data_IF_110581820289
#
_entry.id   IF_110581820289
#
_cell.length_a   1.000
_cell.length_b   1.000
_cell.length_c   1.000
_cell.angle_alpha   90.00
_cell.angle_beta   90.00
_cell.angle_gamma   90.00
#
_symmetry.space_group_name_H-M   'P 1'
#
loop_
_entity.id
_entity.type
_entity.pdbx_description
1 polymer ?
#
# COMPACT_ATOMS: atom_id res chain seq x y z
N UNK A 1 3.05 -11.24 -30.81
CA UNK A 1 2.76 -10.27 -29.84
C UNK A 1 4.33 -9.26 -30.46
N UNK A 2 4.23 -8.54 -29.65
CA UNK A 2 5.15 -7.08 -29.50
C UNK A 2 6.41 -8.22 -28.79
N UNK A 3 7.60 -7.66 -28.78
CA UNK A 3 9.17 -8.48 -28.50
C UNK A 3 9.58 -6.53 -27.75
N UNK A 4 9.70 -6.84 -26.74
CA UNK A 4 10.71 -5.46 -26.11
C UNK A 4 12.07 -6.01 -25.59
N UNK A 5 13.10 -5.14 -25.98
CA UNK A 5 14.38 -5.27 -25.98
C UNK A 5 14.53 -5.14 -24.35
N UNK A 6 14.87 -6.11 -23.56
CA UNK A 6 14.86 -5.69 -21.74
C UNK A 6 16.00 -4.72 -21.31
N UNK A 7 17.07 -5.27 -21.89
CA UNK A 7 18.41 -4.37 -21.65
C UNK A 7 18.24 -2.66 -22.01
N UNK A 8 17.39 -2.23 -23.05
CA UNK A 8 17.02 -0.58 -23.84
C UNK A 8 15.91 -0.41 -22.54
N UNK A 9 15.03 -1.23 -22.00
CA UNK A 9 13.80 -0.53 -20.88
C UNK A 9 14.49 -0.81 -19.94
N UNK A 10 15.40 -1.22 -19.55
CA UNK A 10 16.05 -1.01 -17.76
C UNK A 10 16.55 -0.21 -17.92
N UNK A 11 17.74 0.05 -19.19
CA UNK A 11 18.87 1.53 -19.30
C UNK A 11 17.67 2.67 -19.04
N UNK A 12 16.58 2.65 -19.86
CA UNK A 12 15.57 3.62 -19.82
C UNK A 12 14.86 4.09 -18.64
N UNK A 13 14.77 2.52 -17.73
CA UNK A 13 14.83 3.07 -16.06
C UNK A 13 15.45 3.48 -15.11
N UNK A 14 16.64 3.28 -15.62
CA UNK A 14 18.05 4.10 -14.76
C UNK A 14 17.94 5.45 -15.45
N UNK A 15 17.72 5.39 -16.23
CA UNK A 15 17.88 7.51 -16.88
C UNK A 15 16.97 7.74 -16.14
N UNK A 16 15.39 7.21 -16.23
CA UNK A 16 14.92 8.17 -15.44
C UNK A 16 14.83 8.04 -13.69
N UNK A 17 15.29 7.38 -12.94
CA UNK A 17 15.74 6.95 -12.09
C UNK A 17 16.87 7.62 -11.54
N UNK A 18 17.26 8.57 -12.58
CA UNK A 18 18.66 9.47 -12.62
C UNK A 18 18.65 10.67 -12.53
N UNK A 19 17.57 11.07 -13.60
CA UNK A 19 17.18 12.72 -13.89
C UNK A 19 16.10 12.70 -12.85
N UNK A 20 15.27 12.06 -12.29
CA UNK A 20 13.62 12.85 -11.71
C UNK A 20 14.25 13.54 -10.55
N UNK A 21 13.47 14.49 -10.26
CA UNK A 21 13.74 14.75 -9.16
C UNK A 21 13.08 15.09 -8.30
N UNK A 22 12.04 14.76 -8.39
CA UNK A 22 10.55 13.82 -7.63
C UNK A 22 10.39 13.10 -7.53
N UNK A 23 9.70 12.32 -6.98
CA UNK A 23 9.94 10.72 -6.40
C UNK A 23 8.61 10.43 -5.68
N UNK A 24 7.30 9.86 -6.06
CA UNK A 24 6.29 9.28 -5.16
C UNK A 24 6.32 7.58 -5.17
N UNK A 25 5.78 7.26 -4.36
CA UNK A 25 5.82 5.55 -4.23
C UNK A 25 4.82 5.10 -3.81
N UNK A 26 3.90 3.93 -3.79
CA UNK A 26 2.86 3.10 -3.47
C UNK A 26 3.25 1.93 -3.30
N UNK A 27 3.21 1.22 -1.85
CA UNK A 27 2.98 0.13 -1.81
C UNK A 27 2.08 -0.76 -1.71
N UNK A 28 2.15 -1.66 -2.15
CA UNK A 28 0.58 -2.74 -1.83
C UNK A 28 0.84 -4.09 -1.27
N UNK A 29 -0.10 -5.03 -1.24
CA UNK A 29 0.57 -5.49 -0.27
C UNK A 29 1.55 -6.84 -0.60
N UNK A 30 1.67 -6.60 -1.69
CA UNK A 30 2.78 -7.81 -2.59
C UNK A 30 4.01 -7.28 -1.87
N UNK A 31 4.65 -5.96 -1.30
CA UNK A 31 5.98 -5.67 -0.45
C UNK A 31 5.70 -5.77 0.65
N UNK A 32 4.56 -6.03 1.82
CA UNK A 32 4.50 -6.56 2.82
C UNK A 32 5.05 -8.48 2.95
N UNK A 33 4.08 -8.85 1.74
CA UNK A 33 4.45 -10.29 1.73
C UNK A 33 5.49 -10.79 1.26
N UNK A 34 6.45 -10.47 0.54
CA UNK A 34 8.28 -10.48 0.70
C UNK A 34 8.57 -10.66 1.69
N UNK A 35 8.09 -9.79 2.78
CA UNK A 35 8.60 -10.12 3.61
C UNK A 35 8.08 -11.11 5.17
N UNK A 36 7.00 -11.73 4.36
CA UNK A 36 6.11 -12.89 5.26
C UNK A 36 5.01 -12.59 5.77
N UNK A 37 4.81 -11.08 5.29
CA UNK A 37 3.11 -10.57 5.79
C UNK A 37 2.18 -11.51 5.17
N UNK A 38 1.22 -11.63 5.40
CA UNK A 38 -0.04 -12.20 4.69
C UNK A 38 -0.52 -10.85 4.09
N UNK A 39 -0.84 -11.72 2.71
CA UNK A 39 -2.10 -10.92 1.68
C UNK A 39 -3.27 -11.12 2.34
N UNK A 40 -4.23 -10.23 1.63
CA UNK A 40 -5.76 -10.23 2.01
C UNK A 40 -6.24 -11.45 1.82
N UNK A 41 -6.18 -12.22 0.83
CA UNK A 41 -6.36 -13.86 0.69
C UNK A 41 -6.08 -14.68 2.05
N UNK A 42 -4.94 -14.63 2.34
CA UNK A 42 -4.06 -15.52 3.30
C UNK A 42 -4.79 -14.42 4.75
N UNK A 43 -4.63 -13.60 5.09
CA UNK A 43 -5.61 -13.29 5.88
C UNK A 43 -6.55 -13.43 6.18
N UNK A 44 -7.57 -13.51 5.29
CA UNK A 44 -9.12 -14.03 5.08
C UNK A 44 -9.20 -15.29 5.56
N UNK A 45 -8.04 -16.46 5.37
CA UNK A 45 -8.36 -17.87 5.84
C UNK A 45 -7.74 -17.98 7.38
N UNK A 46 -7.08 -17.27 7.69
CA UNK A 46 -6.26 -16.94 9.17
C UNK A 46 -7.42 -16.68 10.01
N UNK A 47 -7.60 -15.27 9.73
CA UNK A 47 -9.09 -15.22 10.46
C UNK A 47 -9.92 -16.00 10.70
N UNK A 48 -10.98 -16.25 9.83
CA UNK A 48 -11.61 -17.23 9.58
C UNK A 48 -11.82 -18.66 10.55
N UNK A 49 -10.30 -19.09 10.38
CA UNK A 49 -10.00 -20.34 11.50
C UNK A 49 -9.81 -19.60 13.11
N UNK A 50 -9.55 -18.02 12.65
CA UNK A 50 -8.95 -18.14 14.16
C UNK A 50 -10.30 -18.10 15.05
N UNK A 51 -10.93 -17.33 14.79
CA UNK A 51 -12.70 -17.06 15.23
C UNK A 51 -13.01 -17.87 15.92
N UNK A 52 -13.85 -17.71 17.14
CA UNK A 52 -14.63 -18.19 18.43
C UNK A 52 -16.07 -19.05 17.79
N UNK A 53 -16.25 -20.42 18.22
CA UNK A 53 -17.64 -21.18 17.28
C UNK A 53 -18.43 -20.63 16.65
N UNK A 54 -19.13 -19.68 17.84
CA UNK A 54 -19.91 -18.50 17.56
C UNK A 54 -20.09 -17.39 16.57
N UNK A 55 -18.95 -16.68 16.84
CA UNK A 55 -18.20 -15.79 15.68
C UNK A 55 -17.68 -16.09 14.44
N UNK A 56 -17.73 -17.35 14.34
CA UNK A 56 -17.12 -18.41 13.42
C UNK A 56 -18.59 -18.83 12.10
N UNK A 57 -19.44 -18.94 12.87
CA UNK A 57 -20.98 -18.97 12.44
C UNK A 57 -21.19 -18.13 11.77
N UNK A 58 -21.33 -16.46 12.27
CA UNK A 58 -21.93 -15.67 12.38
C UNK A 58 -21.56 -14.71 10.57
N UNK A 59 -19.22 -15.13 10.87
CA UNK A 59 -18.57 -15.13 9.82
C UNK A 59 -18.95 -15.57 8.40
N UNK A 60 -19.36 -17.31 8.91
CA UNK A 60 -19.75 -18.05 7.22
C UNK A 60 -20.90 -17.86 6.87
N UNK A 61 -21.79 -17.18 7.53
CA UNK A 61 -23.47 -16.84 6.96
C UNK A 61 -23.32 -15.36 6.47
N UNK A 62 -22.36 -14.43 6.28
CA UNK A 62 -21.75 -13.38 6.15
C UNK A 62 -21.66 -13.41 4.75
N UNK A 63 -20.09 -14.15 4.87
CA UNK A 63 -19.50 -14.59 3.40
C UNK A 63 -20.39 -15.39 2.42
N UNK A 64 -21.66 -15.98 3.09
CA UNK A 64 -22.47 -16.98 2.31
C UNK A 64 -23.62 -16.13 1.27
N UNK A 65 -24.24 -15.00 2.14
CA UNK A 65 -24.92 -13.62 1.77
C UNK A 65 -24.16 -13.06 0.29
N UNK A 66 -22.59 -12.83 0.74
CA UNK A 66 -21.70 -12.04 0.07
C UNK A 66 -21.48 -12.95 -1.61
N UNK A 67 -21.45 -14.19 -1.47
CA UNK A 67 -21.21 -15.03 -2.24
C UNK A 67 -22.15 -15.55 -2.93
N UNK A 68 -23.65 -15.00 -2.46
CA UNK A 68 -25.07 -15.49 -3.09
C UNK A 68 -25.20 -14.02 -3.97
N UNK A 69 -24.51 -12.79 -3.25
CA UNK A 69 -24.98 -11.61 -3.77
C UNK A 69 -24.06 -11.29 -5.45
N UNK A 70 -22.72 -11.78 -4.98
CA UNK A 70 -21.79 -11.37 -6.10
C UNK A 70 -21.33 -13.06 -6.31
N UNK A 71 -21.73 -14.02 -7.49
CA UNK A 71 -21.36 -15.02 -7.71
C UNK A 71 -20.06 -14.94 -8.69
N UNK A 72 -19.74 -13.94 -9.05
CA UNK A 72 -18.13 -13.57 -9.66
C UNK A 72 -17.17 -13.32 -9.52
N UNK A 73 -17.39 -13.01 -7.93
CA UNK A 73 -16.36 -12.27 -7.10
C UNK A 73 -16.12 -12.98 -5.83
N UNK A 74 -14.46 -13.10 -5.85
CA UNK A 74 -13.81 -13.78 -4.48
C UNK A 74 -13.97 -12.88 -3.65
N UNK A 75 -14.90 -13.41 -2.06
CA UNK A 75 -15.13 -12.41 -1.07
C UNK A 75 -14.09 -12.49 -0.16
N UNK A 76 -13.64 -11.54 0.30
CA UNK A 76 -12.08 -11.39 1.15
C UNK A 76 -12.69 -10.77 2.81
N UNK A 77 -11.72 -10.59 3.28
CA UNK A 77 -11.69 -10.08 4.70
C UNK A 77 -12.48 -9.11 4.92
N UNK A 78 -11.78 -7.53 3.70
CA UNK A 78 -12.54 -6.15 3.61
C UNK A 78 -13.74 -6.63 3.32
N UNK A 79 -14.12 -7.25 2.12
CA UNK A 79 -15.99 -7.34 2.24
C UNK A 79 -16.68 -7.59 2.93
N UNK A 80 -16.49 -8.53 3.72
CA UNK A 80 -17.04 -9.05 5.14
C UNK A 80 -17.13 -8.25 6.25
N UNK A 81 -16.09 -7.12 6.68
CA UNK A 81 -16.27 -6.25 7.42
C UNK A 81 -16.57 -4.85 6.91
N UNK A 82 -16.63 -4.93 5.60
CA UNK A 82 -18.13 -3.80 4.95
C UNK A 82 -19.39 -4.56 5.45
N UNK A 83 -19.66 -5.97 4.81
CA UNK A 83 -21.15 -6.30 5.21
C UNK A 83 -21.19 -6.12 6.48
N UNK A 84 -20.48 -6.58 7.52
CA UNK A 84 -20.89 -6.55 8.88
C UNK A 84 -21.19 -5.07 9.38
N UNK A 85 -20.70 -4.01 8.83
CA UNK A 85 -20.60 -2.48 9.23
C UNK A 85 -22.09 -2.31 8.52
N UNK A 86 -22.20 -2.38 7.34
CA UNK A 86 -23.24 -1.87 6.53
C UNK A 86 -24.68 -2.53 7.61
N UNK A 87 -24.75 -3.86 8.20
CA UNK A 87 -25.51 -4.24 8.91
C UNK A 87 -25.90 -3.40 10.19
N UNK A 88 -24.35 -3.09 10.99
CA UNK A 88 -24.30 -2.62 12.00
C UNK A 88 -25.33 -0.89 11.56
N UNK A 89 -24.91 -0.17 10.17
CA UNK A 89 -25.81 0.78 10.56
C UNK A 89 -27.28 0.16 9.75
N UNK A 90 -27.74 -0.72 9.36
CA UNK A 90 -29.18 -0.83 8.60
C UNK A 90 -29.58 -0.73 10.30
N UNK A 91 -29.25 -1.62 11.04
CA UNK A 91 -29.88 -1.89 12.23
C UNK A 91 -29.92 -1.09 13.78
N UNK A 92 -29.08 -0.01 13.02
CA UNK A 92 -28.84 1.04 14.49
C UNK A 92 -27.73 0.48 15.61
N UNK A 93 -27.39 -0.21 15.20
CA UNK A 93 -26.15 -1.49 16.36
C UNK A 93 -27.45 -1.51 17.44
N UNK A 94 -28.68 -1.77 17.24
CA UNK A 94 -29.59 -2.64 18.88
C UNK A 94 -29.07 -4.30 18.06
N UNK A 95 -30.18 -4.63 19.09
CA UNK A 95 -30.28 -6.06 19.91
C UNK A 95 -31.54 -6.80 18.90
N UNK A 96 -32.11 -6.10 19.36
CA UNK A 96 -33.49 -6.38 18.41
C UNK A 96 -33.86 -6.51 17.09
N UNK A 97 -33.09 -5.94 16.44
CA UNK A 97 -32.78 -5.47 14.40
C UNK A 97 -31.90 -6.71 14.38
N UNK A 98 -32.23 -6.93 13.21
CA UNK A 98 -31.34 -8.29 12.34
C UNK A 98 -31.54 -7.89 10.76
N UNK A 99 -30.56 -8.68 10.32
CA UNK A 99 -30.28 -8.78 8.93
C UNK A 99 -29.66 -9.49 8.60
N UNK A 100 -30.16 -10.91 7.80
CA UNK A 100 -29.46 -12.39 7.42
C UNK A 100 -28.93 -12.69 9.03
N UNK A 101 -30.25 -12.73 9.93
CA UNK A 101 -30.21 -13.51 11.25
C UNK A 101 -29.09 -12.81 12.12
N UNK A 102 -28.21 -12.10 11.63
CA UNK A 102 -27.29 -11.47 12.52
C UNK A 102 -27.65 -9.85 13.41
N UNK A 103 -27.51 -9.51 14.53
CA UNK A 103 -28.27 -8.46 14.99
C UNK A 103 -26.66 -7.24 14.95
N UNK A 104 -27.16 -6.33 15.22
CA UNK A 104 -26.50 -5.10 15.32
C UNK A 104 -25.49 -5.07 16.37
N UNK A 105 -25.45 -5.88 17.82
CA UNK A 105 -24.66 -6.21 18.77
C UNK A 105 -23.67 -6.97 18.28
N UNK A 106 -23.98 -8.21 17.43
CA UNK A 106 -23.67 -9.41 16.97
C UNK A 106 -22.99 -8.86 16.14
N UNK A 107 -22.96 -8.17 14.92
CA UNK A 107 -22.06 -7.34 14.25
C UNK A 107 -21.11 -7.21 14.83
N UNK A 108 -21.88 -5.45 15.38
CA UNK A 108 -20.62 -4.99 16.34
C UNK A 108 -19.20 -6.13 16.82
N UNK A 109 -20.05 -6.86 17.69
CA UNK A 109 -18.73 -8.15 18.20
C UNK A 109 -17.71 -8.54 17.31
N UNK A 110 -18.72 -8.77 16.57
CA UNK A 110 -17.34 -9.75 15.51
C UNK A 110 -16.99 -8.98 14.32
N UNK A 111 -17.27 -7.66 14.03
CA UNK A 111 -16.26 -6.40 13.34
C UNK A 111 -15.23 -6.15 14.42
N UNK A 112 -15.09 -6.11 15.82
CA UNK A 112 -14.43 -5.92 16.84
C UNK A 112 -13.45 -7.06 17.00
N UNK A 113 -13.69 -8.38 17.21
CA UNK A 113 -13.00 -9.81 17.26
C UNK A 113 -12.30 -10.22 15.88
N UNK A 114 -12.61 -9.39 14.47
CA UNK A 114 -11.89 -9.66 13.50
C UNK A 114 -10.91 -9.01 13.33
N UNK A 115 -11.37 -7.25 13.82
CA UNK A 115 -9.85 -6.54 13.78
C UNK A 115 -9.19 -7.20 14.78
N UNK A 116 -8.92 -7.43 16.06
CA UNK A 116 -8.03 -7.75 16.84
C UNK A 116 -7.50 -8.97 16.49
N UNK A 117 -8.20 -10.28 15.89
CA UNK A 117 -7.43 -11.14 15.37
C UNK A 117 -6.44 -10.69 13.70
N UNK A 118 -6.59 -9.82 13.18
CA UNK A 118 -6.09 -9.44 11.84
C UNK A 118 -5.05 -8.71 13.10
N UNK A 119 -5.00 -7.48 13.51
CA UNK A 119 -4.43 -6.91 14.45
C UNK A 119 -2.93 -8.21 15.00
N UNK A 120 -3.46 -9.47 15.95
CA UNK A 120 -2.53 -10.52 16.11
C UNK A 120 -1.87 -11.14 15.29
N UNK A 121 -2.13 -11.66 14.13
CA UNK A 121 -1.62 -12.47 12.96
C UNK A 121 -0.75 -10.92 12.43
N UNK A 122 -0.80 -9.80 12.17
CA UNK A 122 0.27 -9.21 10.97
C UNK A 122 1.17 -8.59 12.24
N UNK A 123 0.65 -8.37 13.43
CA UNK A 123 1.62 -7.99 14.34
C UNK A 123 2.94 -9.42 15.07
N UNK A 124 2.25 -10.85 14.76
CA UNK A 124 3.12 -11.82 15.01
C UNK A 124 4.25 -12.27 13.93
N UNK A 125 3.86 -11.73 12.67
CA UNK A 125 4.50 -12.10 11.34
C UNK A 125 5.53 -10.74 11.28
N UNK A 126 5.02 -9.63 11.58
CA UNK A 126 6.12 -8.64 11.49
C UNK A 126 6.77 -8.38 12.75
N UNK A 127 6.71 -9.09 13.80
CA UNK A 127 7.49 -9.81 14.50
C UNK A 127 9.09 -10.41 14.07
N UNK A 128 8.40 -11.36 12.98
CA UNK A 128 9.36 -12.09 12.76
C UNK A 128 9.94 -11.62 11.43
N UNK A 129 8.93 -10.34 10.81
CA UNK A 129 9.94 -9.89 9.26
C UNK A 129 11.36 -9.43 9.25
N UNK A 130 12.27 -9.92 8.30
CA UNK A 130 13.43 -9.11 8.05
C UNK A 130 13.53 -8.13 7.25
N UNK A 131 13.61 -6.74 8.17
CA UNK A 131 13.52 -5.47 7.78
C UNK A 131 14.78 -5.07 6.95
N UNK A 132 15.93 -5.77 7.09
CA UNK A 132 17.30 -5.75 5.88
C UNK A 132 16.85 -4.80 4.55
N UNK A 133 15.93 -5.27 3.98
CA UNK A 133 15.78 -4.77 2.29
C UNK A 133 15.08 -3.43 2.63
N UNK A 134 14.12 -2.96 3.43
CA UNK A 134 12.97 -1.97 3.62
C UNK A 134 14.17 -0.91 4.46
N UNK A 135 14.81 -1.09 5.39
CA UNK A 135 15.51 -0.19 5.66
C UNK A 135 16.93 0.33 4.86
N UNK A 136 17.28 -0.79 3.97
CA UNK A 136 18.27 -0.01 2.64
C UNK A 136 17.74 0.92 1.86
N UNK A 137 15.92 0.58 1.45
CA UNK A 137 15.33 1.29 0.57
C UNK A 137 15.31 2.45 1.02
N UNK A 138 14.48 2.31 2.36
CA UNK A 138 14.67 4.08 3.16
C UNK A 138 15.60 4.77 3.37
N UNK A 139 16.86 3.98 3.31
CA UNK A 139 18.03 4.58 3.70
C UNK A 139 18.21 5.27 2.14
N UNK A 140 18.88 3.93 1.17
CA UNK A 140 18.79 4.88 -0.47
C UNK A 140 18.05 6.17 -0.46
N UNK A 141 16.72 5.87 -0.17
CA UNK A 141 15.38 6.90 -0.43
C UNK A 141 15.44 8.61 0.30
N UNK A 142 15.78 8.14 1.60
CA UNK A 142 16.57 10.24 2.21
C UNK A 142 17.82 10.29 1.71
N UNK A 143 18.56 9.84 1.22
CA UNK A 143 19.73 9.98 0.38
C UNK A 143 19.43 10.73 -1.27
N UNK A 144 18.41 10.59 -1.87
CA UNK A 144 18.22 10.99 -3.18
C UNK A 144 17.71 12.34 -3.42
N UNK A 145 16.84 13.02 -2.26
CA UNK A 145 16.92 14.53 -2.85
C UNK A 145 16.55 15.48 -1.49
N UNK A 146 17.17 16.29 -0.96
CA UNK A 146 16.83 17.22 0.09
C UNK A 146 15.90 18.25 -0.18
N UNK A 147 15.66 18.30 -1.54
CA UNK A 147 15.29 19.52 -1.89
C UNK A 147 13.70 19.82 -2.17
N UNK A 148 12.69 18.53 -1.90
CA UNK A 148 11.54 18.33 -1.72
C UNK A 148 11.17 17.20 -1.09
N UNK A 149 10.05 17.14 -0.74
CA UNK A 149 9.21 16.05 0.04
C UNK A 149 8.81 14.91 -0.81
N UNK A 150 9.62 14.01 -0.67
CA UNK A 150 8.64 11.99 -1.11
C UNK A 150 7.90 11.98 -0.52
N UNK A 151 6.41 11.88 -1.38
CA UNK A 151 5.48 11.11 -0.95
C UNK A 151 5.43 9.85 -1.07
N UNK A 152 4.70 9.18 0.30
CA UNK A 152 4.82 7.39 -0.27
C UNK A 152 3.63 7.97 0.67
N UNK A 153 2.69 6.09 -0.28
CA UNK A 153 1.33 5.96 0.19
C UNK A 153 1.60 4.32 -0.09
N UNK A 154 0.15 3.76 1.05
CA UNK A 154 0.30 2.32 1.16
C UNK A 154 -1.06 1.96 1.34
N UNK A 155 -1.48 0.90 0.92
CA UNK A 155 -2.62 0.05 1.47
C UNK A 155 -2.65 -0.90 2.87
N UNK A 156 -1.51 -1.02 2.82
CA UNK A 156 -0.82 -1.89 3.82
C UNK A 156 -1.07 -1.82 5.25
N UNK A 157 -1.78 -2.33 6.27
CA UNK A 157 -2.36 -2.29 7.45
C UNK A 157 -0.82 -2.33 8.18
N UNK A 158 0.40 -3.05 8.00
CA UNK A 158 1.37 -3.37 9.00
C UNK A 158 1.90 -2.38 9.09
N UNK A 159 2.99 -2.52 10.03
CA UNK A 159 3.76 -1.11 10.48
C UNK A 159 5.27 -1.48 10.05
N UNK A 160 5.43 -1.88 8.92
CA UNK A 160 6.78 -2.27 8.05
C UNK A 160 7.55 -0.49 7.90
N UNK A 161 7.19 0.05 7.05
CA UNK A 161 7.69 1.32 6.63
C UNK A 161 7.91 1.69 7.65
N UNK A 162 6.71 2.11 8.76
CA UNK A 162 7.23 3.37 10.03
C UNK A 162 8.28 2.45 10.87
N UNK A 163 8.45 1.11 11.40
CA UNK A 163 9.25 0.43 11.95
C UNK A 163 10.87 0.94 11.15
N UNK A 164 10.76 0.78 10.03
CA UNK A 164 12.06 0.67 9.26
C UNK A 164 12.50 1.95 9.61
N UNK A 165 11.46 3.20 9.33
CA UNK A 165 12.26 4.70 9.24
C UNK A 165 12.75 5.22 10.53
N UNK A 166 12.34 4.56 11.59
CA UNK A 166 12.01 4.30 12.99
C UNK A 166 13.75 4.24 13.23
N UNK A 167 14.01 2.75 12.48
CA UNK A 167 15.29 2.40 12.95
C UNK A 167 16.46 2.51 12.61
N UNK A 168 16.61 3.28 11.15
CA UNK A 168 17.56 4.42 10.56
C UNK A 168 17.40 5.64 10.94
N UNK A 169 16.50 6.05 11.94
CA UNK A 169 16.55 7.65 12.22
C UNK A 169 15.60 8.26 11.32
N UNK A 170 15.32 7.96 10.32
CA UNK A 170 14.38 8.94 8.99
C UNK A 170 13.31 9.42 9.39
N UNK A 171 13.34 11.01 9.55
CA UNK A 171 11.98 11.31 9.80
C UNK A 171 11.27 11.46 9.17
N UNK A 172 10.31 11.30 9.45
CA UNK A 172 8.94 10.79 8.82
C UNK A 172 7.41 11.92 9.15
N UNK A 173 6.60 11.93 8.54
CA UNK A 173 5.20 12.61 9.06
C UNK A 173 4.23 12.43 8.47
N UNK A 174 3.03 11.43 9.04
CA UNK A 174 2.15 10.45 8.72
C UNK A 174 1.03 11.39 9.00
N UNK A 175 0.58 12.56 9.36
CA UNK A 175 -0.62 13.26 9.41
C UNK A 175 -0.99 13.16 10.66
N UNK A 176 -0.14 12.88 11.52
CA UNK A 176 -0.65 12.48 13.10
C UNK A 176 0.34 14.00 13.74
N UNK A 177 -0.39 14.58 15.00
CA UNK A 177 0.73 15.44 15.70
C UNK A 177 0.43 15.36 17.22
N UNK A 178 1.33 15.73 18.09
CA UNK A 178 1.15 15.12 19.19
C UNK A 178 2.78 14.38 19.45
N UNK A 179 2.79 13.84 21.28
CA UNK A 179 3.33 13.28 21.57
C UNK A 179 2.95 12.01 22.62
N UNK A 180 2.39 12.21 23.61
CA UNK A 180 1.16 11.37 24.21
C UNK A 180 0.65 10.84 23.56
N UNK A 181 -0.47 11.42 22.82
CA UNK A 181 -1.38 10.91 22.09
C UNK A 181 -1.90 11.76 20.88
N UNK A 182 -1.15 11.30 19.73
CA UNK A 182 -1.05 12.01 18.60
C UNK A 182 -2.33 11.83 18.21
N UNK A 183 -2.69 13.04 17.27
CA UNK A 183 -3.98 13.23 16.87
C UNK A 183 -4.27 13.46 15.74
N UNK A 184 -4.92 13.04 14.40
CA UNK A 184 -5.08 13.52 12.90
C UNK A 184 -5.39 15.02 12.96
N UNK A 185 -4.18 15.71 12.17
CA UNK A 185 -4.21 16.71 11.75
C UNK A 185 -4.80 17.38 10.33
N UNK A 186 -5.54 17.41 9.76
CA UNK A 186 -6.29 17.55 8.20
C UNK A 186 -5.40 18.46 7.27
N UNK A 187 -5.62 19.75 7.93
CA UNK A 187 -4.97 20.57 7.59
C UNK A 187 -3.43 20.47 7.27
N UNK A 188 -2.56 19.99 7.93
CA UNK A 188 -1.42 20.16 7.26
C UNK A 188 -1.06 19.22 6.28
N UNK A 189 -1.94 17.92 5.90
CA UNK A 189 -2.01 17.34 4.74
C UNK A 189 -1.77 17.88 3.05
N UNK A 190 -3.15 18.48 3.15
CA UNK A 190 -3.40 19.81 1.97
C UNK A 190 -2.41 20.04 1.72
N UNK A 191 -1.42 20.76 2.54
CA UNK A 191 -0.69 21.92 2.30
C UNK A 191 0.90 21.08 1.34
N UNK A 192 1.41 21.84 0.50
CA UNK A 192 2.53 21.47 0.07
C UNK A 192 3.71 21.68 0.63
N UNK A 193 5.08 21.07 0.84
CA UNK A 193 6.31 21.70 1.79
C UNK A 193 7.13 22.71 1.09
N UNK A 194 7.02 23.99 1.37
CA UNK A 194 7.86 24.85 0.59
C UNK A 194 9.53 24.10 1.13
N UNK A 195 10.27 24.95 0.20
CA UNK A 195 11.47 24.61 0.32
C UNK A 195 12.46 25.58 1.69
N UNK A 196 11.63 26.53 2.02
CA UNK A 196 12.09 27.20 3.51
C UNK A 196 11.70 26.18 4.56
N UNK A 197 10.67 25.39 4.52
CA UNK A 197 10.36 24.55 5.64
C UNK A 197 10.82 23.47 5.95
N UNK A 198 11.38 23.68 7.45
CA UNK A 198 12.22 22.33 7.96
C UNK A 198 12.43 21.34 7.90
N UNK A 199 10.80 20.59 7.37
CA UNK A 199 10.23 19.36 7.12
C UNK A 199 10.46 18.98 5.87
N UNK A 200 10.75 20.04 4.86
CA UNK A 200 10.96 19.83 3.32
C UNK A 200 11.77 18.13 3.27
N UNK A 201 12.56 17.96 3.93
CA UNK A 201 12.84 16.44 3.38
C UNK A 201 12.65 15.46 4.47
N UNK A 202 11.69 15.71 5.13
CA UNK A 202 10.94 14.23 5.67
C UNK A 202 10.29 14.12 5.12
N UNK A 203 9.83 12.57 4.87
CA UNK A 203 9.67 11.23 4.25
C UNK A 203 7.77 11.83 4.75
N UNK A 204 6.92 11.96 4.08
CA UNK A 204 5.37 11.71 3.74
C UNK A 204 4.50 10.57 3.64
N UNK A 205 4.52 9.81 4.64
CA UNK A 205 3.27 8.44 4.45
C UNK A 205 2.03 8.71 4.89
N UNK A 206 1.41 8.20 4.01
CA UNK A 206 -0.10 8.11 4.00
C UNK A 206 -0.58 6.93 3.61
N UNK A 207 -1.21 6.60 4.85
CA UNK A 207 -1.71 4.99 5.11
C UNK A 207 -3.56 5.24 4.30
N UNK A 208 -4.05 4.27 3.17
CA UNK A 208 -4.73 4.85 2.53
C UNK A 208 -6.03 3.89 3.14
N UNK A 209 -5.81 3.11 3.64
CA UNK A 209 -6.60 2.13 4.14
C UNK A 209 -6.88 1.85 5.62
N UNK A 210 -5.89 2.34 6.13
CA UNK A 210 -5.96 2.25 8.06
C UNK A 210 -4.62 1.78 8.25
N UNK A 211 -4.80 1.85 9.48
CA UNK A 211 -3.39 1.11 10.45
C UNK A 211 -3.76 0.44 11.58
N UNK A 212 -2.58 -0.70 11.52
CA UNK A 212 -3.10 -1.71 13.09
C UNK A 212 -2.77 -0.70 14.25
N UNK A 213 -2.35 0.82 14.66
CA UNK A 213 -1.76 1.86 15.48
C UNK A 213 -2.94 3.09 15.48
N UNK A 214 -3.96 2.92 14.62
CA UNK A 214 -5.09 3.79 14.46
C UNK A 214 -6.15 3.60 15.71
N UNK A 215 -6.99 4.52 16.53
CA UNK A 215 -8.25 3.92 16.80
C UNK A 215 -9.49 5.16 17.27
N UNK A 216 -10.48 4.74 17.17
CA UNK A 216 -11.08 6.01 17.36
C UNK A 216 -11.12 6.16 18.54
N UNK A 217 -11.02 7.92 18.92
CA UNK A 217 -11.22 8.01 20.72
C UNK A 217 -13.20 8.32 20.73
N UNK A 218 -13.95 7.64 22.09
CA UNK A 218 -14.86 7.69 22.19
C UNK A 218 -14.76 9.15 22.95
N UNK A 219 -15.33 10.33 22.15
CA UNK A 219 -15.71 11.42 23.02
C UNK A 219 -17.25 11.50 22.88
N UNK A 220 -17.18 12.40 24.58
CA UNK A 220 -18.63 11.85 24.55
C UNK A 220 -19.82 12.82 24.16
N UNK A 221 -19.48 13.89 23.13
CA UNK A 221 -20.19 14.44 22.08
C UNK A 221 -20.42 13.31 20.85
N UNK A 222 -21.89 13.04 20.69
CA UNK A 222 -22.61 12.01 19.77
C UNK A 222 -22.16 12.14 18.25
N UNK A 223 -21.15 13.24 17.97
CA UNK A 223 -21.30 13.15 16.44
C UNK A 223 -19.84 13.57 15.75
N UNK A 224 -18.80 13.54 17.00
CA UNK A 224 -17.38 13.95 16.76
C UNK A 224 -16.51 12.67 16.98
N UNK A 225 -16.29 11.84 15.62
CA UNK A 225 -15.36 10.58 15.87
C UNK A 225 -13.70 11.22 15.01
N UNK A 226 -12.81 11.39 16.38
CA UNK A 226 -11.62 11.43 16.35
C UNK A 226 -10.80 10.79 16.18
N UNK A 227 -9.51 10.47 15.45
CA UNK A 227 -8.73 9.44 15.35
C UNK A 227 -7.62 9.91 16.54
N UNK A 228 -6.81 9.06 16.81
CA UNK A 228 -5.82 9.06 18.33
C UNK A 228 -4.29 7.84 17.03
N UNK A 229 -3.01 7.84 16.81
CA UNK A 229 -2.56 7.22 16.46
C UNK A 229 -1.83 6.42 17.97
N UNK A 230 -2.01 5.05 18.40
CA UNK A 230 -1.30 4.65 19.25
C UNK A 230 0.29 4.32 19.23
N UNK A 231 0.98 4.28 20.14
CA UNK A 231 2.24 3.59 20.03
C UNK A 231 2.38 2.40 19.55
N UNK A 232 3.78 2.06 21.06
CA UNK A 232 3.75 0.61 21.07
C UNK A 232 2.62 -0.40 22.19
N UNK A 233 1.21 -0.92 21.46
CA UNK A 233 0.22 -1.87 22.17
C UNK A 233 1.32 -3.02 22.65
N UNK A 234 0.91 -3.44 24.17
CA UNK A 234 1.66 -4.20 24.67
C UNK A 234 0.63 -5.16 24.49
N UNK A 235 -0.32 -5.27 24.76
CA UNK A 235 -1.62 -6.00 24.75
C UNK A 235 -3.19 -5.61 24.29
N UNK A 236 -3.43 -5.94 22.77
CA UNK A 236 -4.72 -5.64 21.82
C UNK A 236 -5.82 -5.40 22.41
N UNK A 237 -5.91 -6.80 23.57
CA UNK A 237 -7.16 -7.05 24.26
C UNK A 237 -7.78 -6.07 25.41
N UNK A 238 -6.31 -5.71 26.23
CA UNK A 238 -6.30 -4.55 27.14
C UNK A 238 -7.09 -2.85 25.80
N UNK A 239 -6.71 -2.68 24.46
CA UNK A 239 -7.34 -2.07 23.54
C UNK A 239 -9.29 -1.79 23.98
N UNK A 240 -9.53 -0.52 24.51
CA UNK A 240 -11.09 -0.76 24.44
C UNK A 240 -11.66 -0.20 23.21
N UNK A 241 -10.81 0.97 22.68
CA UNK A 241 -10.87 1.65 21.27
C UNK A 241 -10.88 0.56 20.11
N UNK A 242 -11.97 1.14 19.32
CA UNK A 242 -11.89 0.41 17.98
C UNK A 242 -10.71 0.67 16.74
N UNK A 243 -10.46 -0.42 16.26
CA UNK A 243 -9.22 -0.10 15.41
C UNK A 243 -9.60 0.39 14.11
N UNK A 244 -8.89 1.17 13.33
CA UNK A 244 -9.39 2.47 12.36
C UNK A 244 -8.54 1.71 11.14
N UNK A 245 -9.20 0.33 10.61
CA UNK A 245 -9.35 -0.07 9.66
C UNK A 245 -10.46 -0.10 8.09
N UNK A 246 -10.13 0.35 7.58
CA UNK A 246 -11.42 0.34 6.99
C UNK A 246 -11.29 0.21 5.12
N UNK A 247 -11.90 -1.14 4.75
CA UNK A 247 -11.39 -1.70 3.54
C UNK A 247 -12.18 -0.76 2.39
N UNK A 248 -11.83 -0.54 1.18
CA UNK A 248 -12.42 -0.04 -0.24
C UNK A 248 -13.74 0.52 -0.29
N UNK A 249 -14.33 -0.18 0.23
CA UNK A 249 -15.92 -0.04 -0.52
C UNK A 249 -16.55 0.79 0.12
N UNK A 250 -16.39 0.87 1.52
CA UNK A 250 -17.46 1.63 3.02
C UNK A 250 -17.06 3.03 2.67
N UNK A 251 -15.78 3.63 1.84
CA UNK A 251 -15.64 4.94 2.20
C UNK A 251 -16.09 5.87 1.12
N UNK A 252 -17.09 5.20 0.10
CA UNK A 252 -17.97 6.53 -1.00
C UNK A 252 -19.24 6.77 -0.03
N UNK A 253 -19.65 6.05 0.71
CA UNK A 253 -21.15 6.51 1.37
C UNK A 253 -20.68 7.08 2.79
N UNK A 254 -19.36 6.87 3.22
CA UNK A 254 -19.17 7.33 4.27
C UNK A 254 -17.80 8.64 3.86
N UNK A 255 -17.92 9.39 3.39
CA UNK A 255 -17.26 10.30 2.53
C UNK A 255 -17.03 11.74 3.41
N UNK A 256 -17.48 11.37 4.87
CA UNK A 256 -16.95 12.24 6.06
C UNK A 256 -16.41 11.46 7.13
N UNK A 257 -15.64 10.29 6.90
CA UNK A 257 -14.76 9.60 7.84
C UNK A 257 -12.90 10.65 7.62
N UNK A 258 -12.61 10.97 8.52
CA UNK A 258 -11.05 11.65 8.34
C UNK A 258 -10.54 10.05 9.07
N UNK A 259 -9.63 9.96 8.51
CA UNK A 259 -8.40 10.93 7.53
C UNK A 259 -8.38 10.31 6.30
N UNK A 260 -9.48 9.47 5.90
CA UNK A 260 -9.29 8.92 4.40
C UNK A 260 -9.60 9.48 3.12
N UNK A 261 -10.72 10.69 3.19
CA UNK A 261 -10.52 11.81 2.20
C UNK A 261 -9.34 12.51 1.95
N UNK A 262 -8.75 13.01 3.43
CA UNK A 262 -7.90 13.85 3.26
C UNK A 262 -6.54 12.84 2.18
N UNK A 263 -6.56 11.83 2.73
CA UNK A 263 -4.87 11.09 1.67
C UNK A 263 -5.45 10.86 0.30
N UNK A 264 -6.99 10.54 0.24
CA UNK A 264 -6.78 10.49 -1.08
C UNK A 264 -6.78 11.71 -2.30
N UNK A 265 -7.50 12.90 -1.54
CA UNK A 265 -7.18 14.18 -2.28
C UNK A 265 -5.60 14.39 -2.22
N UNK A 266 -5.04 14.00 -1.19
CA UNK A 266 -3.51 14.44 -1.13
C UNK A 266 -2.44 13.36 -1.99
N UNK A 267 -3.06 12.16 -2.98
CA UNK A 267 -2.61 11.44 -3.50
C UNK A 267 -2.95 11.68 -4.86
N UNK A 268 -4.39 12.15 -5.16
CA UNK A 268 -5.06 13.36 -6.43
C UNK A 268 -3.69 14.28 -6.80
N UNK A 269 -4.08 15.15 -5.41
CA UNK A 269 -2.94 16.31 -5.73
C UNK A 269 -1.66 16.25 -6.01
N UNK A 270 -0.92 15.33 -5.41
CA UNK A 270 0.84 14.74 -5.52
C UNK A 270 0.67 14.32 -6.91
N UNK A 271 -0.16 13.67 -7.43
CA UNK A 271 -0.35 13.21 -8.93
C UNK A 271 -0.34 14.10 -10.37
N UNK A 272 -1.01 14.93 -9.48
CA UNK A 272 -1.18 16.26 -10.74
C UNK A 272 -0.16 17.59 -10.50
N UNK A 273 0.39 17.33 -9.57
CA UNK A 273 1.93 18.60 -9.48
C UNK A 273 2.81 18.19 -10.00
N UNK A 274 2.63 18.73 -11.64
CA UNK A 274 4.00 18.64 -12.15
C UNK A 274 4.87 17.55 -12.61
N UNK A 275 5.62 17.48 -12.74
CA UNK A 275 6.82 16.46 -13.25
C UNK A 275 6.75 16.04 -11.60
N UNK A 276 6.36 14.20 -12.17
CA UNK A 276 6.97 13.26 -11.06
C UNK A 276 7.07 12.18 -11.40
N UNK A 277 8.00 11.42 -10.97
CA UNK A 277 8.17 9.50 -11.42
C UNK A 277 7.91 9.12 -10.01
N UNK A 278 6.46 8.46 -10.63
CA UNK A 278 5.57 7.49 -9.63
C UNK A 278 5.67 5.99 -9.52
N UNK A 279 6.29 5.82 -8.45
CA UNK A 279 6.29 4.09 -8.35
C UNK A 279 5.42 3.26 -7.59
N UNK A 280 5.16 2.10 -8.48
CA UNK A 280 3.90 1.52 -7.47
C UNK A 280 4.90 0.04 -7.60
N UNK A 281 4.76 -0.78 -6.35
CA UNK A 281 5.73 -1.72 -5.91
C UNK A 281 4.72 -2.91 -5.30
N UNK A 282 4.17 -4.04 -5.75
CA UNK A 282 3.16 -5.02 -5.08
C UNK A 282 1.71 -4.52 -4.94
N UNK A 283 1.71 -3.66 -5.75
CA UNK A 283 -0.49 -3.12 -5.94
C UNK A 283 -0.77 -3.91 -7.20
N UNK A 284 -2.02 -4.43 -6.72
CA UNK A 284 -2.18 -5.65 -7.63
C UNK A 284 -3.25 -4.81 -8.46
N UNK A 285 -3.65 -3.20 -8.33
CA UNK A 285 -4.87 -2.64 -8.97
C UNK A 285 -6.15 -3.25 -9.22
N UNK A 286 -6.23 -3.75 -7.44
CA UNK A 286 -7.85 -4.55 -7.20
C UNK A 286 -8.26 -3.42 -6.46
N UNK A 287 -8.24 -2.38 -6.01
CA UNK A 287 -9.13 -0.94 -5.73
C UNK A 287 -9.37 -0.12 -6.46
N UNK A 288 -10.53 -0.17 -7.15
CA UNK A 288 -11.53 0.69 -8.32
C UNK A 288 -10.93 2.00 -8.07
N UNK A 289 -11.03 2.41 -7.14
CA UNK A 289 -11.46 4.23 -6.65
C UNK A 289 -9.88 4.26 -6.38
N UNK A 290 -8.76 3.63 -5.81
CA UNK A 290 -7.53 4.28 -6.48
C UNK A 290 -6.85 4.45 -7.74
N UNK A 291 -7.34 3.31 -8.05
CA UNK A 291 -7.07 3.38 -9.87
C UNK A 291 -7.98 4.26 -10.97
N UNK A 292 -9.10 4.72 -10.19
CA UNK A 292 -9.78 6.00 -10.89
C UNK A 292 -9.00 7.37 -10.59
N UNK A 293 -8.09 7.54 -9.42
CA UNK A 293 -7.23 8.53 -9.20
C UNK A 293 -6.21 8.21 -9.85
N UNK A 294 -5.50 7.47 -10.02
CA UNK A 294 -4.35 7.23 -11.09
C UNK A 294 -4.86 7.41 -12.32
N UNK A 295 -5.70 6.75 -12.81
CA UNK A 295 -6.12 6.64 -14.48
C UNK A 295 -6.72 7.96 -15.35
N UNK A 296 -7.27 8.49 -14.07
CA UNK A 296 -7.32 10.50 -14.61
C UNK A 296 -6.75 11.32 -14.38
N UNK A 297 -5.10 11.04 -13.33
CA UNK A 297 -4.27 11.96 -13.61
C UNK A 297 -3.58 11.83 -14.03
N UNK A 298 -3.20 10.46 -14.37
CA UNK A 298 -2.54 10.08 -16.12
C UNK A 298 -2.79 10.73 -17.18
N UNK A 299 -4.29 10.85 -17.27
CA UNK A 299 -4.66 11.55 -18.57
C UNK A 299 -4.90 12.92 -18.16
N UNK A 300 -4.76 13.37 -17.07
CA UNK A 300 -4.59 15.35 -16.70
C UNK A 300 -3.01 15.45 -16.87
N UNK A 301 -2.17 14.70 -16.14
CA UNK A 301 -0.76 15.06 -16.19
C UNK A 301 0.28 14.34 -17.22
N UNK A 302 0.20 14.98 -18.04
CA UNK A 302 1.69 14.87 -18.87
C UNK A 302 2.81 14.33 -18.88
N UNK A 303 3.08 15.10 -17.68
CA UNK A 303 4.44 14.91 -16.69
C UNK A 303 4.29 14.21 -15.88
N UNK A 304 3.66 13.66 -15.30
CA UNK A 304 3.46 12.10 -14.95
C UNK A 304 4.20 11.04 -15.04
N UNK A 305 4.97 10.69 -14.51
CA UNK A 305 5.58 9.07 -15.03
C UNK A 305 5.24 8.07 -13.99
N UNK A 306 4.57 6.89 -14.42
CA UNK A 306 4.24 5.80 -13.52
C UNK A 306 5.14 4.73 -13.93
N UNK A 307 5.92 3.91 -12.91
CA UNK A 307 6.55 2.93 -13.06
C UNK A 307 5.59 1.79 -12.34
N UNK A 308 5.30 0.95 -13.13
CA UNK A 308 5.00 -0.75 -12.26
C UNK A 308 5.10 -1.69 -11.97
N UNK A 309 5.89 -2.20 -11.17
CA UNK A 309 6.82 -3.74 -10.27
C UNK A 309 5.36 -4.99 -10.68
N UNK A 310 5.17 -5.85 -11.02
CA UNK A 310 4.08 -7.21 -10.87
C UNK A 310 5.14 -8.36 -10.87
N UNK A 311 4.84 -8.92 -9.76
CA UNK A 311 5.11 -9.96 -9.23
C UNK A 311 4.58 -11.25 -10.80
N UNK A 312 3.22 -10.98 -10.80
CA UNK A 312 2.71 -12.17 -11.94
C UNK A 312 2.37 -11.17 -13.12
N UNK A 313 2.65 -12.09 -14.13
CA UNK A 313 1.86 -11.41 -15.27
C UNK A 313 0.58 -11.41 -15.78
N UNK A 314 -0.18 -12.01 -15.01
CA UNK A 314 -1.53 -12.07 -14.98
C UNK A 314 -2.37 -11.04 -14.57
N UNK A 315 -1.11 -9.82 -13.66
CA UNK A 315 -1.38 -8.79 -13.48
C UNK A 315 -1.29 -7.68 -14.20
N UNK A 316 -0.12 -7.69 -15.06
CA UNK A 316 -0.28 -7.06 -16.84
C UNK A 316 -1.21 -6.86 -17.15
N UNK A 317 -1.42 -8.38 -17.82
CA UNK A 317 -2.47 -8.53 -18.65
C UNK A 317 -3.76 -7.52 -18.30
N UNK A 318 -4.16 -7.73 -16.55
CA UNK A 318 -5.66 -6.94 -16.26
C UNK A 318 -5.34 -5.92 -16.41
N UNK A 319 -4.26 -5.12 -16.02
CA UNK A 319 -3.95 -3.47 -15.96
C UNK A 319 -3.98 -2.88 -17.89
N UNK A 320 -3.24 -3.94 -18.38
CA UNK A 320 -3.41 -3.41 -19.80
C UNK A 320 -5.12 -3.14 -20.61
N UNK A 321 -5.98 -4.07 -19.89
CA UNK A 321 -7.67 -4.00 -19.90
C UNK A 321 -7.82 -2.52 -20.10
N UNK A 322 -7.21 -1.80 -18.93
CA UNK A 322 -7.55 -0.57 -18.67
C UNK A 322 -6.25 0.47 -19.26
N UNK A 323 -5.26 0.39 -19.89
CA UNK A 323 -4.33 1.10 -19.48
C UNK A 323 -3.96 1.43 -20.80
N UNK A 324 -4.18 0.67 -22.14
CA UNK A 324 -4.22 1.25 -23.27
C UNK A 324 -3.82 2.34 -23.62
N UNK A 325 -4.28 3.22 -23.41
CA UNK A 325 -4.58 4.45 -23.62
C UNK A 325 -3.20 5.43 -23.11
N UNK A 326 -2.82 5.07 -21.93
CA UNK A 326 -1.57 6.16 -21.38
C UNK A 326 -0.08 5.45 -21.72
N UNK A 327 0.26 6.40 -22.23
CA UNK A 327 1.57 6.98 -22.49
C UNK A 327 2.64 6.90 -21.91
N UNK A 328 2.54 7.23 -21.19
CA UNK A 328 3.17 7.63 -19.81
C UNK A 328 2.91 6.77 -18.57
N UNK A 329 2.68 5.51 -18.32
CA UNK A 329 2.48 4.34 -17.71
C UNK A 329 3.08 3.40 -18.32
N UNK A 330 4.35 2.41 -17.69
CA UNK A 330 5.57 1.44 -17.96
C UNK A 330 4.79 0.51 -16.80
N UNK A 331 4.95 -0.73 -16.94
CA UNK A 331 4.61 -2.00 -16.34
C UNK A 331 5.66 -3.08 -16.30
N UNK A 332 6.40 -3.35 -15.83
CA UNK A 332 6.95 -4.36 -15.62
C UNK A 332 6.49 -5.60 -15.31
N UNK A 333 6.54 -7.04 -15.46
CA UNK A 333 6.32 -8.15 -15.60
C UNK A 333 7.27 -9.14 -15.47
N UNK A 334 7.45 -10.27 -15.22
CA UNK A 334 8.34 -11.42 -15.54
C UNK A 334 8.53 -11.75 -16.73
N UNK A 335 7.54 -11.72 -17.29
CA UNK A 335 7.91 -11.99 -19.09
C UNK A 335 6.95 -11.06 -19.98
N UNK A 336 6.06 -10.45 -19.13
CA UNK A 336 5.22 -9.71 -20.04
C UNK A 336 5.40 -7.83 -19.56
N UNK A 337 5.35 -6.96 -20.43
CA UNK A 337 5.15 -5.87 -20.08
C UNK A 337 4.26 -5.18 -21.02
N UNK A 338 4.08 -3.58 -20.20
CA UNK A 338 3.11 -2.83 -20.96
C UNK A 338 3.95 -0.88 -21.27
N UNK A 339 4.39 -0.81 -22.52
CA UNK A 339 5.30 0.07 -22.95
C UNK A 339 4.60 1.07 -23.96
N UNK A 340 4.51 2.35 -23.59
CA UNK A 340 4.04 3.36 -25.09
C UNK A 340 2.61 2.72 -24.68
N UNK A 341 1.99 2.47 -24.14
CA UNK A 341 0.43 1.94 -24.05
C UNK A 341 0.52 0.71 -25.24
N UNK A 342 1.31 0.01 -25.34
CA UNK A 342 1.69 -1.43 -26.31
C UNK A 342 1.63 -2.43 -25.19
N UNK A 343 0.99 -4.07 -24.91
CA UNK A 343 2.00 -4.79 -24.54
C UNK A 343 2.26 -5.85 -25.32
N UNK A 344 3.74 -6.50 -24.60
CA UNK A 344 4.27 -7.22 -24.90
C UNK A 344 4.90 -8.05 -24.35
N UNK A 345 6.25 -8.93 -24.87
CA UNK A 345 6.90 -9.32 -24.02
C UNK A 345 8.46 -9.65 -23.80
N UNK A 346 9.43 -9.53 -22.97
CA UNK A 346 10.66 -9.16 -23.39
C UNK A 346 11.72 -9.78 -24.32
N UNK A 347 12.34 -9.09 -24.50
CA UNK A 347 13.13 -10.36 -25.48
C UNK A 347 15.05 -9.86 -24.68
N UNK A 348 15.66 -10.68 -24.24
CA UNK A 348 17.02 -10.74 -23.51
C UNK A 348 17.84 -11.44 -24.29
N UNK A 349 18.72 -10.34 -24.95
CA UNK A 349 19.74 -10.52 -25.59
C UNK A 349 21.46 -10.27 -25.07
N UNK A 350 22.46 -11.15 -24.52
CA UNK A 350 23.55 -10.70 -23.65
C UNK A 350 24.55 -9.37 -24.33
N UNK A 351 24.22 -9.72 -26.01
CA UNK A 351 25.15 -8.61 -26.93
C UNK A 351 24.96 -7.55 -26.69
N UNK A 352 23.64 -7.24 -26.21
CA UNK A 352 23.59 -5.65 -26.03
C UNK A 352 23.54 -5.14 -25.02
N UNK A 353 24.27 -5.86 -23.70
CA UNK A 353 24.85 -5.65 -22.65
C UNK A 353 26.21 -4.33 -22.95
N UNK A 354 26.54 -3.59 -22.07
CA UNK A 354 27.85 -2.94 -22.30
C UNK A 354 28.79 -3.76 -21.89
N UNK A 355 30.35 -3.43 -21.64
CA UNK A 355 31.51 -4.09 -20.87
C UNK A 355 31.37 -4.51 -19.45
N UNK A 356 30.58 -3.46 -19.09
CA UNK A 356 30.52 -2.85 -17.41
C UNK A 356 28.92 -3.00 -16.97
N UNK A 357 28.38 -3.62 -17.66
CA UNK A 357 26.67 -3.96 -17.56
C UNK A 357 26.76 -5.08 -16.92
N UNK A 358 26.13 -5.53 -15.46
CA UNK A 358 25.48 -6.71 -15.48
C UNK A 358 24.05 -6.48 -15.43
N UNK A 359 23.49 -7.75 -15.66
CA UNK A 359 22.23 -8.41 -15.74
C UNK A 359 21.56 -9.07 -14.38
N UNK A 360 21.80 -9.43 -13.57
CA UNK A 360 22.31 -10.30 -12.43
C UNK A 360 21.20 -9.80 -11.39
N UNK A 361 21.23 -8.41 -11.30
CA UNK A 361 20.69 -7.42 -10.51
C UNK A 361 18.79 -7.55 -10.91
N UNK A 362 18.11 -7.77 -11.68
CA UNK A 362 17.15 -7.41 -12.85
C UNK A 362 16.76 -8.56 -13.36
N UNK A 363 17.81 -9.71 -14.02
CA UNK A 363 17.03 -10.86 -14.70
C UNK A 363 17.49 -12.11 -14.15
N UNK A 364 17.09 -12.98 -13.81
CA UNK A 364 17.12 -14.77 -14.08
C UNK A 364 17.38 -15.26 -15.11
N UNK A 365 18.66 -15.72 -15.38
CA UNK A 365 19.26 -16.24 -16.48
C UNK A 365 18.42 -17.63 -16.64
N UNK A 366 18.28 -18.49 -15.70
CA UNK A 366 17.89 -19.59 -15.91
C UNK A 366 16.19 -19.53 -16.05
N UNK A 367 15.06 -18.97 -15.66
CA UNK A 367 14.49 -19.11 -15.80
C UNK A 367 13.36 -18.12 -16.92
N UNK A 368 14.46 -17.32 -16.90
CA UNK A 368 14.68 -16.19 -18.23
C UNK A 368 13.46 -15.62 -17.99
N UNK A 369 13.03 -14.94 -16.74
CA UNK A 369 12.37 -13.74 -16.35
C UNK A 369 12.78 -12.56 -15.65
N UNK A 370 12.45 -11.27 -15.36
CA UNK A 370 12.66 -10.14 -15.16
C UNK A 370 12.01 -10.18 -13.26
N UNK A 371 13.04 -10.28 -12.38
CA UNK A 371 12.63 -10.27 -11.25
C UNK A 371 12.41 -9.20 -10.30
N UNK A 372 12.22 -8.19 -11.08
CA UNK A 372 11.87 -6.73 -10.33
C UNK A 372 10.18 -6.42 -9.93
N UNK A 373 9.59 -7.55 -9.78
CA UNK A 373 8.26 -7.52 -9.27
C UNK A 373 8.45 -8.03 -7.99
N UNK A 374 9.36 -9.15 -7.48
CA UNK A 374 9.89 -9.21 -6.06
C UNK A 374 10.37 -7.96 -5.73
N UNK A 375 9.88 -7.62 -4.46
CA UNK A 375 10.23 -6.06 -3.47
C UNK A 375 11.57 -5.85 -3.25
N UNK A 376 12.07 -7.25 -2.77
CA UNK A 376 13.61 -7.25 -2.69
C UNK A 376 14.72 -7.24 -3.32
N UNK A 377 14.39 -8.51 -4.76
CA UNK A 377 15.12 -7.74 -5.53
C UNK A 377 15.04 -6.23 -6.13
N UNK A 378 13.95 -5.77 -6.32
CA UNK A 378 13.75 -4.34 -6.82
C UNK A 378 14.16 -3.43 -5.98
N UNK A 379 14.56 -3.87 -4.53
CA UNK A 379 15.79 -2.97 -3.44
C UNK A 379 17.12 -2.62 -3.59
N UNK A 380 17.70 -4.28 -4.02
CA UNK A 380 18.41 -4.47 -4.58
C UNK A 380 18.69 -3.55 -5.87
N UNK A 381 18.40 -3.77 -6.89
CA UNK A 381 18.58 -3.08 -7.61
C UNK A 381 18.53 -1.11 -7.69
N UNK A 382 17.52 -1.06 -7.00
CA UNK A 382 17.83 0.60 -6.69
C UNK A 382 19.29 0.90 -6.21
N UNK A 383 19.45 0.36 -4.79
CA UNK A 383 20.84 0.18 -4.52
C UNK A 383 22.09 0.15 -4.98
N UNK A 384 22.10 -0.80 -5.84
CA UNK A 384 23.39 -1.26 -7.01
C UNK A 384 23.18 -0.23 -8.00
N UNK A 385 22.15 -0.09 -8.21
CA UNK A 385 22.42 1.21 -9.41
C UNK A 385 22.31 2.83 -9.12
N UNK A 386 22.55 2.96 -7.35
CA UNK A 386 22.58 4.28 -7.20
C UNK A 386 24.41 3.97 -7.20
N UNK A 387 25.00 3.19 -6.94
CA UNK A 387 26.45 3.55 -6.73
C UNK A 387 26.99 3.99 -5.02
N UNK A 388 26.11 3.88 -4.43
CA UNK A 388 26.40 3.95 -3.10
C UNK A 388 26.31 3.13 -2.12
N UNK A 389 26.13 1.81 -2.29
CA UNK A 389 25.68 0.68 -2.14
C UNK A 389 26.40 1.11 -0.45
N UNK A 390 27.35 0.75 0.10
CA UNK A 390 28.26 0.74 1.12
C UNK A 390 27.80 1.45 1.89
N UNK A 391 27.50 2.87 1.62
CA UNK A 391 27.13 4.05 2.85
C UNK A 391 25.27 3.77 2.86
N UNK A 392 25.08 3.00 1.72
CA UNK A 392 23.23 2.54 2.13
C UNK A 392 23.51 1.55 3.17
N UNK A 393 24.13 0.27 2.91
CA UNK A 393 23.76 -0.77 3.82
C UNK A 393 24.66 -0.22 5.25
N UNK A 394 25.87 0.58 5.74
CA UNK A 394 25.91 0.91 6.90
C UNK A 394 25.03 1.88 7.52
N UNK A 395 24.64 3.43 6.66
CA UNK A 395 23.12 3.61 7.49
C UNK A 395 21.93 2.57 8.04
N UNK A 396 21.51 1.57 7.04
CA UNK A 396 20.47 0.58 7.20
C UNK A 396 21.06 -0.41 8.49
N UNK A 397 22.52 -0.42 8.79
CA UNK A 397 22.55 -1.66 9.79
C UNK A 397 22.81 -0.65 11.12
N UNK A 398 23.13 0.81 11.25
CA UNK A 398 22.64 1.60 12.19
C UNK A 398 24.53 1.88 12.76
#
# INVERSE_FOLDING_TARGET
>A
MKKFNLVREIRELKNQLSYSKKYGFFFGAGTSCALGVPNIATLTTEVENGLEVDSKANFIKTKEDLETTYPDKTINIEDILNHLRQIRSITGGKKDKKYIDISGETAKKLDSEICKKIYTIISEKESKADLSSTKKFFAWLNMQNKNYSTELFTSNYDLIIEKSLEAIKAPYFDGFVGSYEPFFWQESIERFVDKSDLTQNWLRLWKIHGSLNWFWKENGKADSHSIFRGGKIPNIENVKNELVIYPSKEKYDSSKKQPFVAYFDRLKSVLTAGELLFVFSGYSFSDQHINEIIFNSLRQNNRLSVLVFFYQDSEVVELYKASSSYLNLTAFGPTKSIVNGTMGEWEYNESDLKPNEKSNTYWDKTEKILTLGDYNNLVEFFITNSGRKKTIEDVANG
#
